data_IF_571207671288
#
_entry.id   IF_571207671288
#
_cell.length_a   1.000
_cell.length_b   1.000
_cell.length_c   1.000
_cell.angle_alpha   90.00
_cell.angle_beta   90.00
_cell.angle_gamma   90.00
#
_symmetry.space_group_name_H-M   'P 1'
#
loop_
_entity.id
_entity.type
_entity.pdbx_description
1 polymer ?
#
# COMPACT_ATOMS: atom_id res chain seq x y z
N UNK A 1 -5.20 16.59 -3.06
CA UNK A 1 -4.65 17.88 -3.72
C UNK A 1 -4.27 17.68 -5.01
N UNK A 2 -4.15 18.77 -6.07
CA UNK A 2 -3.78 18.29 -7.25
C UNK A 2 -2.28 19.04 -7.38
N UNK A 3 -1.47 18.16 -7.28
CA UNK A 3 -0.31 18.96 -6.89
C UNK A 3 0.04 19.07 -8.93
N UNK A 4 0.50 20.55 -9.27
CA UNK A 4 1.28 20.53 -10.39
C UNK A 4 1.42 19.40 -11.02
N UNK A 5 0.97 19.12 -12.58
CA UNK A 5 2.14 18.46 -13.54
C UNK A 5 1.17 16.77 -13.30
N UNK A 6 0.49 16.86 -11.91
CA UNK A 6 -0.14 15.12 -11.84
C UNK A 6 -0.63 14.76 -13.33
N UNK A 7 -1.12 15.11 -14.34
CA UNK A 7 -1.83 15.25 -15.53
C UNK A 7 -0.78 14.57 -16.69
N UNK A 8 0.59 14.95 -16.17
CA UNK A 8 2.05 13.92 -17.47
C UNK A 8 1.89 12.70 -17.69
N UNK A 9 1.89 12.42 -18.80
CA UNK A 9 2.75 10.66 -19.21
C UNK A 9 3.88 10.59 -17.97
N UNK A 10 3.09 9.14 -17.11
CA UNK A 10 4.56 8.76 -16.76
C UNK A 10 3.71 9.13 -15.27
N UNK A 11 2.87 9.68 -14.67
CA UNK A 11 2.13 9.89 -13.24
C UNK A 11 1.18 9.43 -13.55
N UNK A 12 1.32 8.08 -12.44
CA UNK A 12 0.38 6.99 -12.27
C UNK A 12 -0.42 6.63 -10.63
N UNK A 13 -1.57 6.55 -10.39
CA UNK A 13 -2.16 6.25 -9.34
C UNK A 13 -1.87 4.77 -8.56
N UNK A 14 -1.43 4.40 -7.22
CA UNK A 14 -0.54 3.39 -6.67
C UNK A 14 -2.13 2.17 -7.26
N UNK A 15 -3.11 2.56 -6.88
CA UNK A 15 -4.44 2.27 -6.69
C UNK A 15 -4.85 1.09 -8.42
N UNK A 16 -4.56 1.71 -9.43
CA UNK A 16 -4.65 1.42 -10.54
C UNK A 16 -3.35 0.71 -10.53
N UNK A 17 -2.34 1.10 -10.74
CA UNK A 17 -0.96 0.57 -10.64
C UNK A 17 -1.00 -1.07 -9.89
N UNK A 18 -1.80 -0.88 -8.49
CA UNK A 18 -1.56 -2.46 -8.21
C UNK A 18 -2.78 -2.80 -8.82
N UNK A 19 -3.75 -2.50 -9.13
CA UNK A 19 -4.84 -3.44 -9.97
C UNK A 19 -4.63 -4.16 -10.99
N UNK A 20 -3.95 -3.19 -11.52
CA UNK A 20 -3.14 -4.11 -13.55
C UNK A 20 -2.09 -4.88 -13.28
N UNK A 21 -1.17 -4.86 -11.94
CA UNK A 21 -0.30 -5.24 -11.43
C UNK A 21 -1.09 -7.11 -11.31
N UNK A 22 -2.07 -6.90 -10.70
CA UNK A 22 -3.21 -7.99 -9.71
C UNK A 22 -3.46 -8.58 -10.87
N UNK A 23 -4.13 -8.24 -12.36
CA UNK A 23 -5.03 -8.63 -13.32
C UNK A 23 -3.80 -8.99 -14.17
N UNK A 24 -2.27 -9.10 -13.94
CA UNK A 24 -1.81 -9.24 -14.74
C UNK A 24 -1.07 -8.73 -16.00
N UNK A 25 -1.47 -7.85 -16.16
CA UNK A 25 -1.20 -7.01 -17.15
C UNK A 25 0.02 -6.53 -17.01
N UNK A 26 0.99 -6.43 -17.82
CA UNK A 26 2.04 -5.95 -18.52
C UNK A 26 2.32 -4.29 -18.38
N UNK A 27 2.36 -3.69 -16.99
CA UNK A 27 2.41 -2.57 -17.46
C UNK A 27 3.94 -1.40 -17.91
N UNK A 28 3.90 -0.85 -18.56
CA UNK A 28 5.59 -0.02 -18.77
C UNK A 28 6.05 0.83 -18.04
N UNK A 29 6.25 0.50 -16.95
CA UNK A 29 7.20 1.21 -16.17
C UNK A 29 8.56 1.79 -16.59
N UNK A 30 8.99 2.76 -16.76
CA UNK A 30 10.00 3.44 -17.22
C UNK A 30 10.93 3.08 -15.96
N UNK A 31 12.53 3.53 -15.98
CA UNK A 31 13.70 2.99 -15.53
C UNK A 31 13.74 3.76 -14.35
N UNK A 32 13.59 4.91 -14.07
CA UNK A 32 13.54 5.24 -12.57
C UNK A 32 11.88 6.05 -12.35
N UNK A 33 11.92 5.08 -11.35
CA UNK A 33 10.59 5.20 -10.62
C UNK A 33 10.50 5.80 -9.06
N UNK A 34 9.38 6.94 -9.17
CA UNK A 34 9.70 7.38 -8.13
C UNK A 34 8.10 7.02 -7.45
N UNK A 35 7.94 6.53 -6.24
CA UNK A 35 6.47 5.70 -5.53
C UNK A 35 6.45 7.27 -4.36
N UNK A 36 4.81 8.00 -4.19
CA UNK A 36 4.80 8.69 -3.00
C UNK A 36 4.05 8.45 -2.38
N UNK A 37 4.12 8.35 -1.12
CA UNK A 37 3.57 7.82 -0.34
C UNK A 37 4.03 7.30 1.07
N UNK A 38 3.71 7.33 2.12
CA UNK A 38 4.28 6.84 3.83
C UNK A 38 3.46 5.62 4.33
N UNK A 39 2.27 5.20 3.38
CA UNK A 39 1.75 4.12 3.92
C UNK A 39 1.50 2.69 4.02
N UNK A 40 0.89 1.86 4.54
CA UNK A 40 1.27 0.40 3.75
C UNK A 40 1.14 -0.28 1.82
N UNK A 41 -0.11 0.91 1.68
CA UNK A 41 0.08 0.81 0.23
C UNK A 41 0.81 1.70 -0.50
N UNK A 42 1.72 2.41 0.03
CA UNK A 42 3.11 3.02 -0.82
C UNK A 42 4.11 1.85 -0.61
N UNK A 43 4.02 1.02 0.33
CA UNK A 43 5.39 0.08 0.24
C UNK A 43 5.05 -1.26 -0.43
N UNK A 44 3.83 -1.62 -0.67
CA UNK A 44 3.36 -2.76 -1.53
C UNK A 44 3.42 -2.59 -3.20
N UNK A 45 2.84 -0.91 -2.86
CA UNK A 45 3.06 -0.56 -4.69
C UNK A 45 4.62 -0.09 -5.45
N UNK A 46 5.46 0.51 -3.74
CA UNK A 46 6.82 0.36 -4.05
C UNK A 46 7.92 -1.49 -4.31
N UNK A 47 7.29 -2.45 -3.69
CA UNK A 47 8.28 -3.55 -3.59
C UNK A 47 7.26 -4.09 -5.21
N UNK A 48 5.94 -4.32 -5.85
CA UNK A 48 5.35 -4.40 -6.85
C UNK A 48 6.03 -3.49 -7.58
N UNK A 49 5.89 -2.46 -7.85
CA UNK A 49 7.31 -1.68 -8.97
C UNK A 49 8.70 -1.87 -8.66
N UNK A 50 9.35 -2.51 -7.74
CA UNK A 50 10.77 -3.35 -8.05
C UNK A 50 10.89 -4.72 -8.23
N UNK A 51 9.96 -5.61 -8.00
CA UNK A 51 10.02 -6.61 -8.21
C UNK A 51 9.37 -6.76 -10.07
N UNK A 52 8.56 -5.84 -10.49
CA UNK A 52 8.55 -5.37 -12.13
C UNK A 52 9.54 -5.12 -12.81
N UNK A 53 10.43 -4.36 -12.01
CA UNK A 53 11.88 -3.69 -12.80
C UNK A 53 12.97 -5.28 -12.60
N UNK A 54 12.80 -6.09 -12.05
CA UNK A 54 13.55 -7.34 -11.57
C UNK A 54 13.13 -7.87 -12.90
N UNK A 55 11.63 -8.44 -13.17
CA UNK A 55 11.77 -8.89 -14.52
C UNK A 55 11.91 -8.23 -15.44
N UNK A 56 11.74 -7.23 -15.85
CA UNK A 56 12.48 -5.96 -16.92
C UNK A 56 13.43 -6.44 -17.17
N UNK A 57 14.60 -6.07 -16.11
CA UNK A 57 16.01 -6.68 -16.22
C UNK A 57 16.31 -7.84 -16.29
N UNK A 58 15.61 -9.05 -16.21
CA UNK A 58 15.93 -9.85 -16.39
C UNK A 58 15.43 -10.72 -17.79
N UNK A 59 14.25 -10.26 -18.39
CA UNK A 59 13.76 -10.26 -19.80
C UNK A 59 15.34 -10.00 -20.50
N UNK A 60 15.51 -8.44 -20.50
CA UNK A 60 16.46 -7.51 -21.31
C UNK A 60 17.73 -8.30 -21.55
N UNK A 61 18.61 -8.75 -20.30
CA UNK A 61 19.44 -9.75 -19.97
C UNK A 61 19.30 -11.43 -20.64
N UNK A 62 18.24 -11.90 -20.30
CA UNK A 62 17.76 -13.03 -20.82
C UNK A 62 17.86 -12.66 -22.20
N UNK A 63 17.41 -11.94 -22.84
CA UNK A 63 17.36 -11.60 -24.50
C UNK A 63 19.11 -11.73 -24.85
N UNK A 64 19.71 -10.96 -24.09
CA UNK A 64 21.09 -10.55 -24.34
C UNK A 64 22.30 -11.63 -24.91
N UNK A 65 21.80 -12.36 -23.51
CA UNK A 65 23.21 -13.08 -22.53
C UNK A 65 22.66 -14.49 -23.18
N UNK A 66 21.41 -15.29 -23.31
CA UNK A 66 21.51 -16.44 -23.47
C UNK A 66 21.68 -17.11 -24.62
N UNK A 67 22.06 -18.31 -25.06
CA UNK A 67 21.96 -18.88 -26.32
C UNK A 67 20.70 -19.27 -26.37
N UNK A 68 20.48 -19.24 -27.93
CA UNK A 68 18.62 -19.75 -28.80
C UNK A 68 19.03 -21.38 -28.47
N UNK A 69 19.48 -21.99 -27.70
CA UNK A 69 19.31 -23.43 -27.63
C UNK A 69 20.29 -23.94 -26.77
N UNK A 70 19.32 -24.34 -25.04
CA UNK A 70 19.83 -24.92 -23.80
C UNK A 70 18.83 -25.53 -23.47
N UNK A 71 19.57 -26.94 -22.94
CA UNK A 71 18.82 -27.90 -22.23
C UNK A 71 17.82 -27.63 -20.54
N UNK A 72 17.09 -28.00 -20.59
CA UNK A 72 16.26 -27.53 -19.77
C UNK A 72 17.01 -27.05 -18.08
N UNK A 73 18.09 -28.25 -17.71
CA UNK A 73 18.98 -27.80 -16.88
C UNK A 73 19.89 -26.51 -17.07
N UNK A 74 20.33 -26.61 -18.36
CA UNK A 74 21.28 -25.02 -18.44
C UNK A 74 19.94 -24.15 -18.19
N UNK A 75 19.30 -24.17 -18.63
CA UNK A 75 18.16 -23.17 -18.58
C UNK A 75 17.64 -22.63 -17.35
N UNK A 76 17.62 -23.80 -16.23
CA UNK A 76 17.40 -23.47 -15.05
C UNK A 76 18.14 -23.04 -14.27
N UNK A 77 19.60 -23.45 -14.96
CA UNK A 77 21.00 -22.83 -13.83
C UNK A 77 21.18 -21.28 -14.58
N UNK A 78 21.30 -20.70 -15.87
CA UNK A 78 21.28 -19.58 -16.23
C UNK A 78 20.41 -18.93 -15.85
N UNK A 79 19.42 -19.00 -15.39
CA UNK A 79 18.34 -18.70 -15.12
C UNK A 79 18.16 -17.89 -13.48
N UNK A 80 18.72 -19.20 -12.73
CA UNK A 80 18.78 -18.70 -11.47
C UNK A 80 20.52 -17.17 -11.57
N UNK A 81 21.50 -18.13 -12.21
CA UNK A 81 22.73 -16.81 -12.18
C UNK A 81 22.28 -15.38 -12.90
N UNK A 82 21.32 -15.28 -13.95
CA UNK A 82 20.85 -13.89 -14.68
C UNK A 82 19.92 -13.28 -13.58
N UNK A 83 19.20 -13.95 -12.80
CA UNK A 83 18.23 -13.26 -11.90
C UNK A 83 19.47 -12.65 -10.40
N UNK A 84 20.33 -13.24 -10.23
CA UNK A 84 21.50 -12.81 -9.42
C UNK A 84 22.15 -11.35 -10.07
N UNK A 85 22.58 -11.48 -11.47
CA UNK A 85 22.96 -10.50 -12.12
C UNK A 85 21.88 -9.16 -12.19
N UNK A 86 20.94 -9.70 -12.66
CA UNK A 86 19.56 -8.79 -12.63
C UNK A 86 19.57 -8.07 -11.13
N UNK A 87 19.29 -8.70 -10.11
CA UNK A 87 19.50 -8.01 -8.89
C UNK A 87 20.91 -7.17 -8.62
N UNK A 88 22.22 -7.46 -8.88
CA UNK A 88 23.60 -6.69 -8.66
C UNK A 88 22.99 -5.63 -9.65
N UNK A 89 22.21 -5.65 -10.68
CA UNK A 89 22.01 -4.33 -11.51
C UNK A 89 21.46 -3.53 -11.20
N UNK A 90 20.58 -3.85 -10.24
CA UNK A 90 19.46 -3.02 -9.89
C UNK A 90 20.08 -2.22 -8.90
N UNK A 91 20.62 -3.16 -7.74
CA UNK A 91 21.77 -2.42 -6.82
C UNK A 91 22.87 -1.39 -7.22
N UNK A 92 23.17 -1.53 -8.44
CA UNK A 92 24.24 -0.75 -9.05
C UNK A 92 23.37 0.19 -9.62
N UNK A 93 21.92 0.68 -9.77
CA UNK A 93 20.80 1.45 -9.96
C UNK A 93 20.79 1.67 -11.42
N UNK A 94 20.68 0.18 -12.23
CA UNK A 94 20.43 -0.14 -14.21
C UNK A 94 18.74 0.43 -13.97
N UNK A 95 17.72 -0.19 -12.97
CA UNK A 95 16.43 0.78 -12.90
C UNK A 95 16.53 0.77 -11.24
N UNK A 96 15.74 1.77 -10.83
CA UNK A 96 15.75 2.30 -9.26
C UNK A 96 14.64 2.51 -9.50
N UNK A 97 14.16 1.93 -7.97
CA UNK A 97 12.48 2.49 -7.46
C UNK A 97 12.94 3.34 -6.21
N UNK A 98 12.55 4.48 -5.73
CA UNK A 98 12.56 5.22 -4.84
C UNK A 98 11.28 5.52 -4.13
N UNK A 99 10.67 5.58 -2.88
CA UNK A 99 9.93 5.63 -2.07
C UNK A 99 10.14 6.93 -1.45
N UNK A 100 9.18 8.10 -1.95
CA UNK A 100 9.25 9.32 -1.14
C UNK A 100 7.79 9.28 -0.24
N UNK A 101 8.13 10.26 1.24
CA UNK A 101 7.12 10.29 2.14
C UNK A 101 7.42 11.62 2.77
N UNK A 102 6.10 11.86 3.11
CA UNK A 102 6.07 13.06 4.17
C UNK A 102 6.79 13.07 6.03
N UNK A 103 6.49 11.77 6.12
CA UNK A 103 7.35 11.31 7.60
C UNK A 103 8.35 11.19 7.35
N UNK A 104 8.96 11.42 8.79
CA UNK A 104 10.20 10.58 9.05
C UNK A 104 10.00 9.29 9.30
N UNK A 105 11.40 8.91 9.08
CA UNK A 105 10.99 6.68 9.20
C UNK A 105 10.48 6.33 10.20
N UNK A 106 10.65 6.84 11.40
CA UNK A 106 9.99 6.67 12.64
C UNK A 106 8.28 6.82 13.06
N UNK A 107 7.87 8.12 12.32
CA UNK A 107 6.80 8.73 11.76
C UNK A 107 5.64 7.91 10.77
N UNK A 108 6.77 7.03 9.84
CA UNK A 108 5.94 6.21 8.86
C UNK A 108 5.07 5.54 9.28
N UNK A 109 3.47 5.43 8.74
CA UNK A 109 2.19 4.64 8.93
C UNK A 109 2.26 3.55 8.24
N UNK A 110 3.04 2.91 7.89
CA UNK A 110 3.40 1.64 7.27
C UNK A 110 4.18 0.95 8.42
N UNK A 111 3.61 -0.57 8.06
CA UNK A 111 4.16 -1.12 9.43
C UNK A 111 5.79 -1.18 9.51
N UNK A 112 6.60 -1.55 10.67
CA UNK A 112 8.23 -1.32 10.49
C UNK A 112 8.76 -2.23 9.49
N UNK A 113 7.95 -3.88 10.05
CA UNK A 113 8.27 -5.19 9.02
C UNK A 113 8.08 -4.71 7.50
N UNK A 114 7.19 -3.93 7.18
CA UNK A 114 6.91 -3.84 5.83
C UNK A 114 7.92 -3.27 5.09
N UNK A 115 8.49 -2.13 6.00
CA UNK A 115 9.30 -1.02 5.44
C UNK A 115 10.91 -1.96 5.39
N UNK A 116 10.98 -2.76 6.42
CA UNK A 116 12.22 -3.15 6.73
C UNK A 116 12.50 -4.61 5.16
N UNK A 117 11.70 -5.25 5.22
CA UNK A 117 11.77 -6.20 3.49
C UNK A 117 11.67 -5.17 2.85
N UNK A 118 11.18 -4.27 2.56
CA UNK A 118 11.06 -3.50 1.05
C UNK A 118 12.46 -3.11 1.17
N UNK A 119 13.43 -2.33 2.49
CA UNK A 119 14.58 -1.82 1.98
C UNK A 119 15.57 -3.27 1.68
N UNK A 120 15.54 -4.54 2.14
CA UNK A 120 16.31 -5.83 2.06
C UNK A 120 15.89 -6.26 0.65
N UNK A 121 14.76 -5.97 -0.08
CA UNK A 121 14.42 -6.26 -1.72
C UNK A 121 15.18 -4.92 -2.44
N UNK A 122 15.38 -3.55 -1.97
CA UNK A 122 16.71 -2.76 -2.35
C UNK A 122 15.51 -1.67 -2.91
N UNK A 123 14.44 -1.40 -1.90
CA UNK A 123 14.18 -0.14 -2.02
C UNK A 123 14.69 0.77 -1.27
N UNK A 124 14.91 2.09 -2.07
CA UNK A 124 15.10 2.95 -1.69
C UNK A 124 14.77 4.33 -0.99
N UNK A 125 14.62 4.50 0.44
CA UNK A 125 13.51 5.45 1.04
C UNK A 125 14.16 7.02 1.22
N UNK A 126 13.69 7.42 1.24
CA UNK A 126 13.70 9.41 1.04
C UNK A 126 12.83 9.91 2.23
N UNK A 127 12.91 9.41 3.29
CA UNK A 127 12.21 9.98 4.34
C UNK A 127 12.07 11.91 4.33
N UNK A 128 11.00 12.69 5.15
CA UNK A 128 10.80 13.95 5.05
C UNK A 128 10.61 14.67 4.04
N UNK A 129 10.45 14.02 2.84
CA UNK A 129 10.28 14.93 1.59
C UNK A 129 8.89 15.07 0.86
N UNK A 130 7.94 15.96 0.68
CA UNK A 130 6.70 16.20 -0.12
C UNK A 130 7.32 16.90 -1.80
N UNK A 131 6.13 15.94 -2.61
CA UNK A 131 6.05 16.50 -4.14
C UNK A 131 5.34 17.89 -3.91
N UNK A 132 6.24 18.86 -4.66
CA UNK A 132 6.04 20.11 -4.59
C UNK A 132 5.66 20.26 -6.34
N UNK A 133 5.78 19.66 -7.02
CA UNK A 133 5.76 19.51 -8.61
C UNK A 133 5.83 18.30 -9.38
N UNK A 134 4.80 17.75 -10.37
CA UNK A 134 5.86 17.29 -10.84
C UNK A 134 6.22 18.33 -12.41
N UNK A 135 7.86 17.65 -13.23
CA UNK A 135 8.02 18.31 -13.83
C UNK A 135 8.24 17.14 -15.54
N UNK A 136 7.39 17.76 -16.49
CA UNK A 136 7.94 17.40 -17.31
C UNK A 136 8.23 17.89 -18.81
N UNK A 137 8.52 17.24 -20.01
CA UNK A 137 8.80 18.17 -21.10
C UNK A 137 8.09 17.44 -22.18
N UNK A 138 7.38 17.60 -23.25
CA UNK A 138 6.77 17.35 -24.23
C UNK A 138 5.41 16.49 -23.81
N UNK A 139 4.93 17.14 -22.48
CA UNK A 139 3.49 16.31 -21.98
C UNK A 139 4.13 14.68 -21.06
N UNK A 140 5.34 14.33 -21.07
CA UNK A 140 6.15 13.49 -20.39
C UNK A 140 7.10 13.62 -19.22
N UNK A 141 6.61 13.40 -18.29
CA UNK A 141 7.37 13.04 -17.03
C UNK A 141 8.93 13.00 -17.15
N UNK A 142 9.44 13.92 -16.48
CA UNK A 142 11.26 13.57 -16.44
C UNK A 142 11.59 13.65 -14.74
N UNK A 143 10.51 14.49 -13.36
CA UNK A 143 11.41 14.61 -12.69
C UNK A 143 9.85 14.65 -11.50
N UNK A 144 9.99 14.60 -10.28
CA UNK A 144 9.26 15.01 -9.04
C UNK A 144 10.57 16.19 -8.41
N UNK A 145 9.80 17.39 -8.75
CA UNK A 145 10.21 18.47 -7.76
C UNK A 145 9.49 18.26 -6.16
N UNK A 146 10.61 18.04 -5.24
CA UNK A 146 10.41 17.62 -3.65
C UNK A 146 10.55 18.54 -3.30
N UNK A 147 10.16 18.70 -2.10
CA UNK A 147 10.51 20.11 -0.85
C UNK A 147 10.65 18.94 0.78
N UNK A 148 11.59 19.99 1.53
CA UNK A 148 11.93 18.75 2.48
C UNK A 148 10.42 19.59 3.49
N UNK A 149 9.45 18.00 4.21
CA UNK A 149 8.80 17.92 5.13
C UNK A 149 9.40 18.46 6.47
N UNK A 150 8.92 19.73 7.13
CA UNK A 150 9.87 19.74 8.56
C UNK A 150 9.21 19.04 9.58
N UNK A 151 7.56 19.16 9.94
CA UNK A 151 6.46 18.29 10.12
C UNK A 151 5.56 17.79 9.62
N UNK A 152 5.04 16.65 9.65
CA UNK A 152 3.50 16.09 9.18
C UNK A 152 2.45 16.59 9.87
N UNK A 153 2.40 16.69 11.21
CA UNK A 153 1.03 16.95 12.20
C UNK A 153 1.58 17.91 12.99
N UNK A 154 0.25 18.61 13.05
CA UNK A 154 0.60 20.01 14.48
C UNK A 154 -0.05 19.31 15.68
N UNK A 155 0.39 20.30 16.52
CA UNK A 155 0.56 20.09 18.30
C UNK A 155 -0.65 19.54 18.67
N UNK A 156 -1.99 19.43 17.74
CA UNK A 156 -2.86 18.57 17.75
C UNK A 156 -3.16 16.88 17.44
N UNK A 157 -2.00 16.57 16.97
CA UNK A 157 -2.08 15.23 15.84
C UNK A 157 -2.67 15.26 14.94
N UNK A 158 -3.06 16.75 14.40
CA UNK A 158 -3.84 16.63 13.11
C UNK A 158 -2.95 17.00 11.62
N UNK A 159 -2.94 15.80 10.44
CA UNK A 159 -2.31 16.01 9.60
C UNK A 159 -2.27 18.06 8.84
N UNK A 160 -0.94 17.87 9.14
CA UNK A 160 -1.15 19.72 8.47
C UNK A 160 0.54 19.38 8.23
N UNK A 161 1.29 18.87 7.56
CA UNK A 161 2.49 19.33 6.97
C UNK A 161 2.89 20.84 6.70
N UNK A 162 3.82 20.91 7.36
CA UNK A 162 4.75 22.47 7.49
C UNK A 162 5.92 21.85 6.02
N UNK A 163 6.46 23.12 5.65
CA UNK A 163 7.34 22.70 4.51
C UNK A 163 8.79 23.46 4.84
N UNK A 164 10.13 23.35 4.60
CA UNK A 164 10.94 24.07 4.32
C UNK A 164 11.34 25.13 2.97
N UNK A 165 10.92 25.93 2.60
CA UNK A 165 11.20 26.68 1.88
C UNK A 165 12.67 26.87 1.50
N UNK A 166 13.73 26.80 -0.11
CA UNK A 166 14.70 27.09 -0.33
C UNK A 166 15.34 25.53 0.02
N UNK A 167 14.42 24.32 0.26
CA UNK A 167 14.99 22.94 0.07
C UNK A 167 15.02 22.30 -0.83
N UNK A 168 14.15 23.00 -2.20
CA UNK A 168 13.70 21.96 -3.11
C UNK A 168 14.37 21.61 -4.07
N UNK A 169 14.17 20.57 -4.86
CA UNK A 169 15.48 19.76 -5.58
C UNK A 169 14.11 18.50 -6.40
N UNK A 170 14.66 18.58 -7.23
CA UNK A 170 14.25 17.65 -8.61
C UNK A 170 14.96 16.45 -8.58
N UNK A 171 13.86 15.48 -8.61
CA UNK A 171 14.93 13.75 -8.52
C UNK A 171 14.22 13.37 -9.72
N UNK A 172 15.26 13.19 -10.75
CA UNK A 172 14.84 12.65 -11.98
C UNK A 172 13.83 11.42 -12.04
N UNK A 173 12.96 11.51 -12.60
CA UNK A 173 12.39 9.95 -13.04
C UNK A 173 11.55 9.95 -14.10
N UNK A 174 10.58 8.60 -14.68
CA UNK A 174 10.11 8.49 -15.71
C UNK A 174 9.02 8.39 -15.35
N UNK A 175 8.61 7.69 -13.91
CA UNK A 175 7.52 7.58 -13.47
C UNK A 175 7.24 7.84 -12.21
N UNK A 176 6.22 8.35 -11.77
CA UNK A 176 5.92 8.85 -10.27
C UNK A 176 4.52 8.04 -9.92
N UNK A 177 4.64 7.05 -8.75
CA UNK A 177 3.41 6.27 -8.64
C UNK A 177 2.94 7.03 -7.31
N UNK A 178 1.50 7.35 -7.50
CA UNK A 178 0.90 8.66 -6.46
C UNK A 178 -0.16 7.11 -5.22
N UNK A 179 0.93 7.14 -4.21
CA UNK A 179 0.19 6.27 -3.14
C UNK A 179 -0.03 6.97 -1.63
N UNK A 180 -0.48 7.69 -1.74
CA UNK A 180 -1.11 8.80 -0.78
C UNK A 180 -2.47 8.88 -0.07
N UNK A 181 -2.66 7.64 -0.42
CA UNK A 181 -3.92 7.27 0.12
C UNK A 181 -5.66 7.79 -0.85
N UNK A 182 -6.49 7.09 -0.49
CA UNK A 182 -7.79 7.33 -1.29
C UNK A 182 -8.51 7.99 -0.99
N UNK A 183 -9.52 8.88 -1.18
CA UNK A 183 -10.89 9.49 -0.96
C UNK A 183 -12.10 9.02 -1.30
N UNK A 184 -13.01 8.84 -0.43
CA UNK A 184 -14.56 8.75 -0.88
C UNK A 184 -15.23 9.82 -2.06
N UNK A 185 -15.88 8.66 -3.31
CA UNK A 185 -16.28 9.74 -4.05
C UNK A 185 -17.94 9.24 -3.92
N UNK A 186 -18.20 10.60 -3.36
CA UNK A 186 -19.86 10.49 -3.14
C UNK A 186 -20.63 11.53 -3.65
N UNK A 187 -19.92 11.60 -5.03
CA UNK A 187 -20.94 12.51 -6.00
C UNK A 187 -22.15 12.29 -6.26
N UNK A 188 -22.21 11.06 -6.34
CA UNK A 188 -23.90 9.99 -6.65
C UNK A 188 -25.07 10.41 -5.75
N UNK A 189 -24.38 11.13 -4.66
CA UNK A 189 -25.26 11.92 -3.41
C UNK A 189 -25.96 13.04 -3.94
N UNK A 190 -27.47 13.13 -3.93
CA UNK A 190 -28.61 14.14 -3.69
C UNK A 190 -29.05 14.43 -2.51
N UNK A 191 -29.46 15.91 -2.51
CA UNK A 191 -29.90 16.35 -1.28
C UNK A 191 -30.99 15.28 -1.09
N UNK A 192 -31.89 15.05 -2.21
CA UNK A 192 -32.82 14.15 -2.39
C UNK A 192 -33.00 12.62 -1.34
N UNK A 193 -31.64 11.88 -1.31
CA UNK A 193 -31.49 10.86 -0.76
C UNK A 193 -31.46 10.85 1.16
N UNK A 194 -31.29 12.37 1.45
CA UNK A 194 -31.34 12.47 2.50
C UNK A 194 -30.46 11.49 3.63
N UNK A 195 -28.88 11.59 2.55
CA UNK A 195 -27.66 11.21 3.20
C UNK A 195 -26.79 12.16 3.34
N UNK A 196 -26.47 12.65 4.45
CA UNK A 196 -25.27 13.72 5.27
C UNK A 196 -23.64 13.02 4.66
N UNK A 197 -23.22 14.25 4.30
CA UNK A 197 -21.35 13.75 4.39
C UNK A 197 -20.70 14.41 5.74
N UNK A 198 -19.72 13.70 6.61
CA UNK A 198 -18.74 14.79 6.81
C UNK A 198 -18.17 15.51 6.47
N UNK A 199 -17.08 16.39 7.22
CA UNK A 199 -16.28 17.45 6.62
C UNK A 199 -15.02 16.48 6.10
N UNK A 200 -14.76 15.63 6.93
CA UNK A 200 -13.72 14.26 6.61
C UNK A 200 -14.20 13.76 4.69
N UNK A 201 -15.40 13.90 3.81
CA UNK A 201 -15.47 12.88 2.69
C UNK A 201 -16.45 11.83 3.00
N UNK A 202 -16.72 11.46 4.66
CA UNK A 202 -17.70 10.14 4.96
C UNK A 202 -19.01 10.25 4.94
N UNK A 203 -19.36 9.13 4.73
CA UNK A 203 -21.27 9.11 5.23
C UNK A 203 -21.05 9.42 6.58
N UNK A 204 -22.09 10.60 7.16
CA UNK A 204 -22.18 10.76 8.23
C UNK A 204 -23.36 9.40 8.68
N UNK A 205 -23.16 8.78 9.84
CA UNK A 205 -23.34 7.57 10.50
C UNK A 205 -23.71 7.90 12.13
N UNK A 206 -24.54 7.21 12.86
CA UNK A 206 -24.87 7.21 13.68
C UNK A 206 -23.46 5.66 14.73
N UNK A 207 -22.54 6.28 15.81
CA UNK A 207 -22.06 5.05 15.67
C UNK A 207 -22.13 4.12 16.54
N UNK A 208 -23.48 3.39 17.19
CA UNK A 208 -24.00 2.87 18.03
C UNK A 208 -24.52 1.98 16.90
N UNK A 209 -25.52 2.42 15.50
CA UNK A 209 -25.92 1.81 14.92
C UNK A 209 -25.75 1.60 13.87
N UNK A 210 -24.92 2.30 13.13
CA UNK A 210 -24.11 2.46 11.54
C UNK A 210 -25.01 3.36 11.23
N UNK A 211 -26.55 3.57 11.14
CA UNK A 211 -27.34 4.06 10.43
C UNK A 211 -27.02 5.54 9.60
N UNK A 212 -27.05 5.81 8.81
CA UNK A 212 -26.74 7.22 7.93
C UNK A 212 -28.00 7.92 8.28
N UNK A 213 -27.79 9.45 8.25
CA UNK A 213 -28.97 10.68 8.50
C UNK A 213 -30.56 9.86 7.57
N UNK A 214 -29.92 9.28 6.85
CA UNK A 214 -31.20 8.69 6.21
C UNK A 214 -31.77 7.18 6.51
N UNK A 215 -33.05 7.09 7.14
CA UNK A 215 -33.75 6.18 7.95
C UNK A 215 -33.32 4.65 7.01
N UNK A 216 -32.73 3.54 7.11
CA UNK A 216 -32.98 2.38 6.48
C UNK A 216 -31.63 2.23 5.67
N UNK A 217 -30.75 3.30 5.99
CA UNK A 217 -29.75 3.14 5.01
C UNK A 217 -28.38 2.97 5.73
N UNK A 218 -27.51 2.16 5.54
CA UNK A 218 -26.50 1.76 6.88
C UNK A 218 -25.23 1.97 6.39
N UNK A 219 -23.73 2.67 6.87
CA UNK A 219 -22.66 2.70 6.06
C UNK A 219 -21.60 1.95 7.24
N UNK A 220 -20.70 1.08 6.51
CA UNK A 220 -19.73 0.31 7.36
C UNK A 220 -18.62 0.46 6.62
N UNK A 221 -17.24 0.24 7.17
CA UNK A 221 -15.49 0.04 7.25
C UNK A 221 -15.22 1.82 6.70
N UNK A 222 -14.82 1.85 5.66
CA UNK A 222 -13.82 3.45 5.43
C UNK A 222 -14.75 3.80 4.65
N UNK A 223 -16.02 3.67 4.15
CA UNK A 223 -16.89 4.96 3.68
C UNK A 223 -17.45 5.54 5.18
N UNK A 224 -17.43 5.11 6.11
CA UNK A 224 -18.08 5.24 7.38
C UNK A 224 -17.22 6.13 8.04
N UNK A 225 -16.11 5.35 8.38
CA UNK A 225 -15.19 5.75 9.64
C UNK A 225 -13.63 6.29 9.37
N UNK A 226 -13.56 6.29 7.55
CA UNK A 226 -12.16 6.66 7.21
C UNK A 226 -11.43 4.94 6.85
N UNK A 227 -10.19 5.61 6.32
CA UNK A 227 -9.25 3.74 6.54
C UNK A 227 -8.56 3.31 7.45
N UNK A 228 -9.13 2.26 7.35
CA UNK A 228 -8.39 1.00 8.38
C UNK A 228 -8.52 -0.15 8.50
N UNK A 229 -7.87 -0.83 8.97
CA UNK A 229 -7.53 -2.34 8.86
C UNK A 229 -8.80 -3.48 8.44
N UNK A 230 -8.75 -4.33 7.37
CA UNK A 230 -9.53 -5.56 7.29
C UNK A 230 -10.59 -6.36 8.43
N UNK A 231 -9.69 -6.16 9.39
CA UNK A 231 -10.69 -6.94 10.70
C UNK A 231 -11.68 -5.48 11.31
N UNK A 232 -11.53 -4.22 11.16
CA UNK A 232 -12.26 -3.32 11.21
C UNK A 232 -13.04 -3.31 10.51
N UNK A 233 -13.50 -2.83 9.23
CA UNK A 233 -14.34 -3.22 8.35
C UNK A 233 -15.40 -4.69 8.37
N UNK A 234 -14.59 -5.49 8.29
CA UNK A 234 -15.60 -6.95 8.81
C UNK A 234 -16.16 -6.58 10.32
N UNK A 235 -15.46 -6.37 11.11
CA UNK A 235 -16.16 -5.68 12.58
C UNK A 235 -17.17 -4.37 12.04
N UNK A 236 -17.43 -3.92 11.39
CA UNK A 236 -18.48 -3.08 10.97
C UNK A 236 -19.36 -4.11 10.06
N UNK A 237 -19.13 -4.17 9.01
CA UNK A 237 -20.39 -5.16 8.56
C UNK A 237 -20.80 -6.45 9.10
N UNK A 238 -20.80 -6.78 9.79
CA UNK A 238 -21.20 -7.82 11.44
C UNK A 238 -22.24 -6.99 11.72
N UNK A 239 -21.79 -5.63 12.76
CA UNK A 239 -22.34 -4.56 13.05
C UNK A 239 -23.80 -4.15 12.62
N UNK A 240 -23.25 -3.72 11.55
CA UNK A 240 -24.33 -3.27 10.42
C UNK A 240 -25.15 -3.91 10.11
N UNK A 241 -25.10 -5.06 9.97
CA UNK A 241 -25.67 -6.76 9.72
C UNK A 241 -26.91 -6.68 10.54
N UNK A 242 -26.55 -6.61 12.11
CA UNK A 242 -27.40 -6.71 13.27
C UNK A 242 -28.28 -5.38 13.56
N UNK A 243 -27.61 -4.31 12.88
CA UNK A 243 -28.72 -3.12 12.90
C UNK A 243 -29.22 -3.15 11.87
N UNK A 244 -29.22 -3.47 10.96
CA UNK A 244 -30.09 -3.61 9.80
C UNK A 244 -31.18 -4.64 10.31
N UNK A 245 -31.22 -6.15 10.50
CA UNK A 245 -31.95 -6.97 11.15
C UNK A 245 -32.84 -6.19 12.16
N UNK A 246 -32.23 -5.32 13.10
CA UNK A 246 -32.68 -4.86 14.13
C UNK A 246 -33.99 -3.94 13.50
N UNK A 247 -33.36 -3.19 12.59
CA UNK A 247 -34.08 -2.36 12.08
C UNK A 247 -35.33 -2.90 11.39
N UNK A 248 -35.32 -3.57 10.78
CA UNK A 248 -36.63 -4.20 10.11
C UNK A 248 -37.44 -4.76 10.69
N UNK A 249 -36.63 -5.90 11.94
CA UNK A 249 -37.89 -6.72 12.81
C UNK A 249 -38.53 -5.27 14.12
N UNK A 250 -37.60 -4.52 14.11
CA UNK A 250 -38.58 -3.28 14.91
C UNK A 250 -38.42 -4.32 16.52
N UNK A 251 -39.47 -4.40 17.32
CA UNK A 251 -39.83 -4.73 18.67
C UNK A 251 -39.99 -6.09 18.79
N UNK A 252 -39.70 -6.91 17.31
CA UNK A 252 -39.58 -8.64 17.30
C UNK A 252 -38.19 -9.17 16.91
N UNK A 253 -36.97 -7.92 17.26
CA UNK A 253 -35.93 -8.61 16.77
C UNK A 253 -35.37 -8.93 18.22
N UNK A 254 -34.57 -9.98 18.40
CA UNK A 254 -33.99 -10.77 19.68
C UNK A 254 -32.17 -10.77 19.11
N UNK A 255 -31.92 -10.56 19.76
CA UNK A 255 -30.25 -10.87 20.09
C UNK A 255 -30.08 -12.23 19.70
N UNK A 256 -29.50 -12.85 18.67
CA UNK A 256 -29.05 -14.11 18.59
C UNK A 256 -28.20 -14.68 19.58
N UNK A 257 -28.37 -15.46 20.47
CA UNK A 257 -27.32 -16.09 21.49
C UNK A 257 -25.79 -16.59 20.93
N UNK A 258 -24.78 -15.82 21.04
CA UNK A 258 -23.68 -16.24 20.71
C UNK A 258 -23.21 -17.39 21.69
N UNK A 259 -22.75 -18.37 21.06
CA UNK A 259 -22.43 -19.46 22.34
C UNK A 259 -20.22 -19.63 21.90
N UNK A 260 -19.89 -19.29 22.72
CA UNK A 260 -18.63 -19.43 23.19
C UNK A 260 -18.12 -21.00 23.16
N UNK A 261 -18.11 -22.04 22.41
CA UNK A 261 -17.47 -23.32 23.19
C UNK A 261 -15.77 -22.91 23.14
N UNK A 262 -15.75 -23.07 24.52
CA UNK A 262 -13.74 -23.15 24.92
C UNK A 262 -13.37 -24.75 24.85
N UNK A 263 -12.95 -24.85 24.26
CA UNK A 263 -11.95 -26.40 23.86
C UNK A 263 -11.05 -26.33 25.26
N UNK A 264 -11.08 -26.41 26.47
CA UNK A 264 -9.96 -26.55 27.05
C UNK A 264 -8.95 -27.82 26.79
N UNK A 265 -7.65 -27.64 26.19
CA UNK A 265 -7.04 -28.74 25.65
C UNK A 265 -6.43 -29.45 26.78
N UNK A 266 -6.89 -30.76 27.91
CA UNK A 266 -6.24 -30.83 29.45
C UNK A 266 -5.12 -31.17 29.19
N UNK A 267 -4.34 -31.63 27.88
CA UNK A 267 -2.95 -32.31 27.81
C UNK A 267 -2.12 -30.91 27.39
N UNK A 268 -2.53 -30.01 26.93
CA UNK A 268 -1.43 -28.96 26.35
C UNK A 268 -1.16 -27.40 27.77
N UNK A 269 -0.05 -27.89 28.44
CA UNK A 269 0.86 -27.01 29.23
C UNK A 269 1.72 -26.37 28.47
N UNK A 270 2.00 -24.45 28.18
CA UNK A 270 2.97 -23.89 27.85
C UNK A 270 3.86 -23.84 28.97
N UNK A 271 5.07 -23.89 28.43
CA UNK A 271 6.31 -23.98 28.95
C UNK A 271 6.03 -22.51 30.00
N UNK A 272 6.90 -22.62 31.73
CA UNK A 272 6.97 -22.36 32.80
C UNK A 272 7.80 -20.79 31.89
N UNK A 273 8.61 -21.04 31.46
CA UNK A 273 9.80 -20.22 30.32
C UNK A 273 9.15 -19.49 29.05
N UNK A 274 7.60 -19.64 28.94
CA UNK A 274 7.27 -19.65 27.49
C UNK A 274 7.14 -18.16 27.46
N UNK A 275 7.37 -17.03 28.28
CA UNK A 275 7.45 -15.79 28.32
C UNK A 275 8.80 -15.43 28.35
N UNK A 276 9.42 -16.05 28.42
CA UNK A 276 11.49 -15.53 28.56
C UNK A 276 12.07 -15.64 26.63
N UNK A 277 10.94 -16.04 26.16
CA UNK A 277 11.40 -16.59 24.35
C UNK A 277 11.01 -15.47 23.61
N UNK A 278 11.69 -14.60 23.16
CA UNK A 278 11.46 -13.99 22.06
C UNK A 278 10.53 -14.47 20.78
N UNK A 279 9.83 -14.16 20.21
CA UNK A 279 9.17 -14.64 19.31
C UNK A 279 9.89 -14.47 18.34
N UNK A 280 9.99 -15.58 17.82
CA UNK A 280 10.91 -16.02 16.82
C UNK A 280 10.18 -15.51 15.42
N UNK A 281 10.87 -14.44 14.47
CA UNK A 281 10.16 -13.87 13.25
C UNK A 281 9.70 -15.31 12.17
N UNK A 282 8.85 -14.65 11.38
CA UNK A 282 8.24 -15.61 10.74
C UNK A 282 8.80 -15.76 10.07
N UNK A 283 9.10 -17.34 8.94
CA UNK A 283 10.22 -17.53 8.11
C UNK A 283 9.72 -16.56 6.60
N UNK A 284 10.75 -15.83 6.36
CA UNK A 284 10.25 -16.06 5.28
C UNK A 284 10.73 -16.10 3.92
N UNK A 285 10.28 -16.01 2.48
CA UNK A 285 11.18 -16.72 1.18
C UNK A 285 12.66 -16.42 1.31
N UNK A 286 13.43 -16.77 0.70
CA UNK A 286 14.67 -15.59 0.86
C UNK A 286 14.43 -14.81 -0.74
N UNK A 287 14.75 -13.20 -0.38
CA UNK A 287 14.51 -12.39 -1.49
C UNK A 287 14.98 -13.21 -3.04
N UNK A 288 15.43 -14.18 -3.29
CA UNK A 288 15.83 -14.83 -4.25
C UNK A 288 14.45 -15.16 -5.12
N UNK A 289 13.82 -16.07 -4.43
CA UNK A 289 12.21 -16.76 -4.14
C UNK A 289 11.00 -15.95 -4.24
N UNK A 290 11.30 -14.36 -3.86
CA UNK A 290 10.61 -13.60 -4.02
C UNK A 290 9.69 -13.11 -5.51
N UNK A 291 9.19 -14.03 -6.11
CA UNK A 291 8.74 -13.68 -7.62
C UNK A 291 7.24 -13.28 -7.36
N UNK A 292 6.79 -12.14 -8.16
CA UNK A 292 5.50 -11.45 -8.50
C UNK A 292 4.65 -11.39 -6.88
N UNK A 293 3.50 -12.07 -6.81
CA UNK A 293 2.90 -11.71 -5.62
C UNK A 293 3.25 -13.46 -4.82
N UNK A 294 4.10 -14.23 -5.25
CA UNK A 294 4.03 -14.90 -4.36
C UNK A 294 4.17 -14.79 -2.93
N UNK A 295 3.51 -15.45 -1.86
CA UNK A 295 3.63 -15.67 -0.08
C UNK A 295 4.72 -15.52 0.06
N UNK A 296 4.95 -14.64 0.58
CA UNK A 296 6.79 -14.53 1.19
C UNK A 296 6.82 -15.02 2.56
N UNK A 297 5.81 -15.24 3.52
CA UNK A 297 6.02 -15.58 4.97
C UNK A 297 5.60 -16.88 4.97
N UNK A 298 6.32 -17.91 5.19
CA UNK A 298 5.79 -19.25 4.58
C UNK A 298 5.64 -20.11 5.97
N UNK A 299 5.66 -18.94 7.40
CA UNK A 299 5.30 -20.02 8.55
C UNK A 299 4.30 -19.74 9.96
#
# INVERSE_FOLDING_TARGET
MPIPGHDLDGVIKGVDFLLNANLGYRLSIGKRVVVIGGGNVAIDVARAALRQQQALTLEALSSTLLPDSLTPTEQEIAMKELMDVSRAALRMGAREVLLVCLESREEMPAFGEEIDQGLEEGLKLRPSLGPKQFVGQNGKLTGVETIRCKSVFDAQHRFNPTFEAGTESVIPCDTSILAIGQASDLSFLTPADGVETTRQGTVKIDLETLMSTAPGIFAAGDIAFGPRAVINAVADGKKAAEQIDRYLLGEKWQPRPKYIQITVLDHHQMSATFDEHSRLPVPVLPVERRTGFTEVEIG
#
